data_IF_959601903847
#
_entry.id   IF_959601903847
#
_cell.length_a   1.000
_cell.length_b   1.000
_cell.length_c   1.000
_cell.angle_alpha   90.00
_cell.angle_beta   90.00
_cell.angle_gamma   90.00
#
_symmetry.space_group_name_H-M   'P 1'
#
loop_
_entity.id
_entity.type
_entity.pdbx_description
1 polymer ?
#
# COMPACT_ATOMS: atom_id res chain seq x y z
N UNK A 1 11.70 -0.64 -11.13
CA UNK A 1 11.47 -0.11 -9.56
C UNK A 1 10.48 1.09 -9.00
N UNK A 2 10.45 1.09 -7.75
CA UNK A 2 10.20 2.44 -7.46
C UNK A 2 11.16 3.20 -6.89
N UNK A 3 11.43 4.31 -7.75
CA UNK A 3 12.06 5.24 -7.39
C UNK A 3 12.06 6.03 -6.35
N UNK A 4 10.52 6.66 -6.35
CA UNK A 4 9.76 7.26 -5.11
C UNK A 4 10.51 6.68 -3.72
N UNK A 5 10.29 5.31 -3.51
CA UNK A 5 9.95 4.51 -2.59
C UNK A 5 12.08 4.31 -2.18
N UNK A 6 12.85 3.88 -3.07
CA UNK A 6 14.34 4.05 -3.00
C UNK A 6 14.75 5.85 -2.57
N UNK A 7 14.43 6.78 -2.84
CA UNK A 7 14.78 7.83 -2.54
C UNK A 7 14.42 8.38 -1.17
N UNK A 8 12.96 8.03 -0.86
CA UNK A 8 12.45 8.10 1.02
C UNK A 8 13.61 7.42 1.69
N UNK A 9 13.85 6.08 1.45
CA UNK A 9 14.35 5.45 2.46
C UNK A 9 16.25 6.35 2.40
N UNK A 10 16.35 7.07 1.42
CA UNK A 10 17.98 7.46 1.39
C UNK A 10 17.66 9.05 2.14
N UNK A 11 16.96 9.70 1.68
CA UNK A 11 16.64 11.53 2.22
C UNK A 11 15.94 11.22 3.32
N UNK A 12 15.01 10.27 3.76
CA UNK A 12 13.47 11.08 4.85
C UNK A 12 13.75 11.68 6.16
N UNK A 13 15.20 10.77 6.27
CA UNK A 13 16.10 11.47 7.35
C UNK A 13 16.94 12.88 7.31
N UNK A 14 17.01 12.79 6.27
CA UNK A 14 18.19 14.04 6.00
C UNK A 14 17.45 15.45 6.02
N UNK A 15 16.24 15.92 5.19
CA UNK A 15 15.62 16.95 4.97
C UNK A 15 14.12 16.75 5.60
N UNK A 16 14.20 18.04 5.89
CA UNK A 16 12.06 18.01 6.33
C UNK A 16 11.58 18.03 5.13
N UNK A 17 12.04 18.76 4.38
CA UNK A 17 11.31 19.26 2.93
C UNK A 17 11.17 18.14 2.04
N UNK A 18 12.44 17.29 2.20
CA UNK A 18 12.32 16.59 1.34
C UNK A 18 11.07 14.99 1.67
N UNK A 19 11.14 14.94 3.30
CA UNK A 19 10.67 13.81 3.26
C UNK A 19 8.86 14.45 3.38
N UNK A 20 8.55 16.03 3.43
CA UNK A 20 7.29 16.50 3.42
C UNK A 20 6.88 16.06 2.10
N UNK A 21 7.69 16.18 1.20
CA UNK A 21 7.85 16.32 -0.31
C UNK A 21 7.41 14.59 -1.03
N UNK A 22 7.80 13.49 -0.60
CA UNK A 22 7.85 12.15 -0.48
C UNK A 22 6.52 11.71 0.28
N UNK A 23 6.14 12.27 0.90
CA UNK A 23 4.59 11.73 1.92
C UNK A 23 3.44 12.58 0.90
N UNK A 24 4.21 13.81 0.29
CA UNK A 24 2.50 13.68 -0.78
C UNK A 24 2.69 13.10 -1.62
N UNK A 25 3.54 12.79 -2.52
CA UNK A 25 3.86 11.51 -3.58
C UNK A 25 3.41 10.32 -2.78
N UNK A 26 3.38 9.79 -1.92
CA UNK A 26 3.01 8.48 -1.04
C UNK A 26 1.33 8.43 -1.12
N UNK A 27 1.35 9.98 -1.19
CA UNK A 27 -0.44 10.14 -0.31
C UNK A 27 -1.41 10.48 -1.29
N UNK A 28 -0.55 10.66 -2.63
CA UNK A 28 -1.26 10.75 -3.87
C UNK A 28 -1.48 9.11 -4.55
N UNK A 29 -0.53 8.49 -4.22
CA UNK A 29 -0.70 6.98 -4.43
C UNK A 29 -1.52 6.28 -4.07
N UNK A 30 -1.77 6.51 -2.60
CA UNK A 30 -2.33 5.87 -1.27
C UNK A 30 -3.78 5.96 -1.89
N UNK A 31 -4.04 7.16 -2.09
CA UNK A 31 -5.16 7.93 -2.58
C UNK A 31 -5.82 6.85 -3.53
N UNK A 32 -5.27 6.72 -4.58
CA UNK A 32 -5.87 5.99 -5.61
C UNK A 32 -6.46 4.51 -4.98
N UNK A 33 -5.73 3.48 -4.38
CA UNK A 33 -5.88 2.24 -3.37
C UNK A 33 -7.54 2.74 -2.52
N UNK A 34 -7.21 3.46 -2.35
CA UNK A 34 -7.90 4.20 -0.80
C UNK A 34 -9.59 3.90 -1.54
N UNK A 35 -9.57 5.13 -3.07
CA UNK A 35 -10.25 5.22 -3.80
C UNK A 35 -11.00 3.90 -4.57
N UNK A 36 -10.63 3.09 -4.64
CA UNK A 36 -10.80 2.01 -5.27
C UNK A 36 -11.92 1.21 -4.56
N UNK A 37 -11.16 1.10 -3.16
CA UNK A 37 -11.59 0.41 -2.19
C UNK A 37 -13.03 0.75 -1.70
N UNK A 38 -13.12 2.09 -1.81
CA UNK A 38 -14.21 2.94 -1.49
C UNK A 38 -15.18 2.58 -2.12
N UNK A 39 -15.08 2.48 -3.85
CA UNK A 39 -16.08 1.79 -4.73
C UNK A 39 -16.20 0.58 -4.39
N UNK A 40 -15.46 0.06 -3.97
CA UNK A 40 -16.02 -1.81 -4.14
C UNK A 40 -16.90 -1.77 -2.65
N UNK A 41 -16.26 -0.59 -1.92
CA UNK A 41 -17.26 -0.84 -0.62
C UNK A 41 -18.74 0.20 -0.95
N UNK A 42 -19.01 1.07 -2.15
CA UNK A 42 -20.45 1.75 -2.13
C UNK A 42 -20.86 0.72 -3.03
N UNK A 43 -20.07 -0.15 -4.12
CA UNK A 43 -20.94 -1.31 -5.39
C UNK A 43 -21.44 -2.60 -3.64
N UNK A 44 -21.24 -2.60 -2.91
CA UNK A 44 -21.26 -3.84 -1.74
C UNK A 44 -20.16 -4.77 -1.90
N UNK A 45 -19.59 -4.99 -2.66
CA UNK A 45 -18.00 -5.82 -2.93
C UNK A 45 -17.88 -5.90 -1.40
N UNK A 46 -17.02 -4.67 -1.15
CA UNK A 46 -16.13 -4.69 0.41
C UNK A 46 -17.66 -4.45 1.76
N UNK A 47 -17.03 -4.96 2.64
CA UNK A 47 -17.89 -4.64 3.58
C UNK A 47 -18.19 -3.14 4.19
N UNK A 48 -19.50 -2.88 5.02
CA UNK A 48 -19.71 -1.58 5.40
C UNK A 48 -18.61 -1.26 6.71
N UNK A 49 -18.24 -2.21 7.50
CA UNK A 49 -17.64 -1.98 8.75
C UNK A 49 -16.12 -2.47 8.34
N UNK A 50 -16.04 -2.44 7.27
CA UNK A 50 -14.25 -2.09 6.65
C UNK A 50 -13.88 -0.96 6.61
N UNK A 51 -12.47 -0.31 6.47
CA UNK A 51 -11.94 0.53 6.86
C UNK A 51 -11.12 0.38 5.55
N UNK A 52 -11.30 1.41 4.39
CA UNK A 52 -10.43 1.79 3.13
C UNK A 52 -9.83 2.21 3.52
N UNK A 53 -9.52 3.38 3.93
CA UNK A 53 -8.37 4.12 4.46
C UNK A 53 -6.91 3.09 4.95
N UNK A 54 -7.43 2.68 6.17
CA UNK A 54 -6.36 1.20 6.78
C UNK A 54 -6.06 0.32 5.72
N UNK A 55 -6.91 -0.24 5.05
CA UNK A 55 -6.59 -1.44 4.02
C UNK A 55 -5.63 -0.58 3.05
N UNK A 56 -5.81 0.54 2.66
CA UNK A 56 -5.25 1.36 1.65
C UNK A 56 -3.63 1.37 2.78
N UNK A 57 -3.15 1.90 3.29
CA UNK A 57 -2.02 2.36 4.12
C UNK A 57 -1.32 0.89 4.14
N UNK A 58 -2.30 -0.16 4.16
CA UNK A 58 -1.64 -1.27 4.62
C UNK A 58 -0.87 -2.22 3.28
N UNK A 59 -1.52 -1.77 2.15
CA UNK A 59 -1.49 -2.94 0.67
C UNK A 59 0.14 -1.35 0.40
N UNK A 60 -0.17 0.11 0.77
CA UNK A 60 1.05 0.66 0.37
C UNK A 60 2.27 0.36 1.15
N UNK A 61 2.04 0.12 2.46
CA UNK A 61 3.27 0.11 3.07
C UNK A 61 3.64 -1.66 2.24
N UNK A 62 2.71 -2.57 2.21
CA UNK A 62 3.21 -4.12 1.53
C UNK A 62 4.14 -3.77 0.27
N UNK A 63 3.09 -2.83 -0.59
CA UNK A 63 4.10 -2.62 -1.96
C UNK A 63 5.50 -2.18 -1.49
N UNK A 64 5.67 -1.30 -0.92
CA UNK A 64 6.78 -0.36 -1.10
C UNK A 64 7.72 -1.00 -0.20
N UNK A 65 7.44 -1.78 0.83
CA UNK A 65 8.18 -2.53 1.87
C UNK A 65 8.91 -4.79 1.10
N UNK A 66 7.91 -4.45 0.48
CA UNK A 66 8.16 -5.67 -0.69
C UNK A 66 9.26 -5.44 -1.50
N UNK A 67 9.23 -4.37 -2.03
CA UNK A 67 9.65 -3.44 -3.35
C UNK A 67 11.14 -3.40 -2.76
N UNK A 68 11.45 -3.13 -1.35
CA UNK A 68 12.70 -2.79 -0.71
C UNK A 68 13.69 -4.06 -0.17
N UNK A 69 12.42 -4.93 0.10
CA UNK A 69 13.47 -6.44 0.34
C UNK A 69 13.70 -6.55 -1.10
N UNK A 70 13.15 -7.01 -1.99
CA UNK A 70 13.72 -7.36 -3.44
C UNK A 70 14.47 -6.72 -3.87
N UNK A 71 14.57 -5.39 -3.82
CA UNK A 71 16.08 -4.60 -4.13
C UNK A 71 17.25 -4.95 -3.67
N UNK A 72 17.19 -5.61 -2.09
CA UNK A 72 18.07 -5.56 -1.16
C UNK A 72 18.68 -6.77 -0.93
N UNK A 73 17.69 -7.95 -0.98
CA UNK A 73 18.06 -9.29 -0.53
C UNK A 73 17.89 -9.91 -1.83
N UNK A 74 17.28 -9.16 -2.93
CA UNK A 74 17.25 -10.29 -4.18
C UNK A 74 16.53 -11.42 -4.37
N UNK A 75 15.59 -11.12 -3.58
CA UNK A 75 14.67 -12.25 -3.66
C UNK A 75 13.32 -11.84 -3.64
N UNK A 76 12.65 -12.22 -5.40
CA UNK A 76 11.49 -11.52 -5.84
C UNK A 76 10.15 -12.42 -4.79
N UNK A 77 10.50 -13.37 -4.00
CA UNK A 77 9.53 -13.74 -2.91
C UNK A 77 8.83 -12.65 -2.26
N UNK A 78 9.69 -11.80 -2.05
CA UNK A 78 9.31 -11.10 -0.92
C UNK A 78 8.44 -10.27 -1.67
N UNK A 79 8.27 -9.66 -2.45
CA UNK A 79 6.66 -8.85 -2.96
C UNK A 79 5.95 -9.76 -3.27
N UNK A 80 5.89 -11.04 -3.79
CA UNK A 80 4.89 -12.31 -3.62
C UNK A 80 3.97 -12.46 -2.17
N UNK A 81 5.15 -12.58 -1.45
CA UNK A 81 4.63 -12.83 0.27
C UNK A 81 3.99 -11.51 0.88
N UNK A 82 4.53 -10.33 0.21
CA UNK A 82 4.31 -9.01 0.96
C UNK A 82 2.65 -8.99 0.49
N UNK A 83 2.53 -9.07 -1.17
CA UNK A 83 1.12 -8.52 -1.60
C UNK A 83 -0.02 -9.80 -0.86
N UNK A 84 0.37 -11.34 -1.13
CA UNK A 84 -0.57 -11.87 -0.70
C UNK A 84 -1.14 -11.62 0.79
N UNK A 85 -0.25 -11.36 1.22
CA UNK A 85 -0.91 -10.92 3.07
C UNK A 85 -1.65 -9.51 3.04
N UNK A 86 -1.17 -8.80 2.14
CA UNK A 86 -1.92 -7.72 2.15
C UNK A 86 -3.29 -7.69 1.49
N UNK A 87 -3.07 -8.51 0.30
CA UNK A 87 -4.39 -8.98 -0.18
C UNK A 87 -5.55 -9.74 0.70
N UNK A 88 -5.00 -11.01 1.48
CA UNK A 88 -6.03 -11.58 2.41
C UNK A 88 -6.66 -10.73 3.03
N UNK A 89 -6.14 -9.54 3.69
CA UNK A 89 -6.56 -8.39 4.30
C UNK A 89 -7.78 -8.16 4.08
N UNK A 90 -7.82 -7.75 2.61
CA UNK A 90 -8.80 -7.49 1.62
C UNK A 90 -9.84 -8.47 1.36
N UNK A 91 -9.32 -9.99 0.72
CA UNK A 91 -10.02 -10.73 1.35
C UNK A 91 -11.18 -10.70 2.17
N UNK A 92 -10.34 -10.91 3.20
CA UNK A 92 -11.29 -11.37 4.21
C UNK A 92 -12.67 -9.39 4.88
N UNK A 93 -12.15 -8.54 4.38
CA UNK A 93 -12.86 -7.70 4.38
C UNK A 93 -14.00 -7.85 3.12
N UNK A 94 -14.07 -8.15 1.89
CA UNK A 94 -14.87 -8.44 1.19
C UNK A 94 -16.29 -9.07 2.02
N UNK A 95 -17.46 -8.81 1.26
CA UNK A 95 -19.11 -8.87 1.69
C UNK A 95 -19.05 -10.77 1.15
N UNK A 96 -19.86 -11.48 1.83
CA UNK A 96 -20.14 -12.43 1.62
C UNK A 96 -20.62 -13.04 0.77
N UNK A 97 -20.37 -14.05 -0.19
CA UNK A 97 -21.35 -14.48 -1.49
C UNK A 97 -22.49 -14.99 -0.73
N UNK A 98 -23.35 -14.55 -1.41
CA UNK A 98 -24.74 -14.87 -1.44
C UNK A 98 -25.87 -15.74 -2.34
#
# INVERSE_FOLDING_TARGET
GCPMGSLASEIAGRSETARENLQRGFSVWQHWFRLGLERMQDSGELRPDADPEELAVGLMAAVQGGYLLVKTTRDERSMAIALDMALDSIRVALSAAE
#
